data_IF_404567212240
#
_entry.id   IF_404567212240
#
_cell.length_a   1.000
_cell.length_b   1.000
_cell.length_c   1.000
_cell.angle_alpha   90.00
_cell.angle_beta   90.00
_cell.angle_gamma   90.00
#
_symmetry.space_group_name_H-M   'P 1'
#
loop_
_entity.id
_entity.type
_entity.pdbx_description
1 polymer ?
#
# COMPACT_ATOMS: atom_id res chain seq x y z
N UNK A 1 -11.92 21.78 -3.94
CA UNK A 1 -12.90 21.44 -3.67
C UNK A 1 -13.19 19.86 -4.65
N UNK A 2 -12.79 18.70 -4.61
CA UNK A 2 -12.77 17.54 -4.94
C UNK A 2 -13.30 16.52 -4.20
N UNK A 3 -14.31 15.76 -3.87
CA UNK A 3 -15.15 14.90 -3.14
C UNK A 3 -14.29 14.01 -3.03
N UNK A 4 -13.27 13.91 -2.08
CA UNK A 4 -12.55 12.60 -1.51
C UNK A 4 -13.66 11.49 -0.77
N UNK A 5 -14.27 10.53 -1.66
CA UNK A 5 -14.82 9.48 -1.24
C UNK A 5 -14.25 8.71 -0.08
N UNK A 6 -14.97 8.82 1.26
CA UNK A 6 -14.54 8.26 2.34
C UNK A 6 -14.16 6.34 2.34
N UNK A 7 -15.00 5.64 1.52
CA UNK A 7 -15.34 4.49 1.67
C UNK A 7 -14.33 3.45 0.57
N UNK A 8 -14.25 4.29 -0.32
CA UNK A 8 -13.00 3.94 -1.03
C UNK A 8 -11.75 3.56 -0.65
N UNK A 9 -11.28 4.12 0.09
CA UNK A 9 -9.60 4.73 1.05
C UNK A 9 -9.78 3.28 1.86
N UNK A 10 -10.34 3.09 2.83
CA UNK A 10 -10.20 2.18 3.60
C UNK A 10 -10.01 0.45 3.27
N UNK A 11 -10.71 0.04 1.85
CA UNK A 11 -10.58 -1.40 1.90
C UNK A 11 -9.14 -1.62 1.11
N UNK A 12 -8.51 -0.52 0.36
CA UNK A 12 -7.52 -0.37 -0.51
C UNK A 12 -6.46 -0.35 0.83
N UNK A 13 -6.66 0.29 1.24
CA UNK A 13 -5.77 0.38 2.77
C UNK A 13 -5.55 -0.68 3.21
N UNK A 14 -6.57 -1.56 3.64
CA UNK A 14 -6.70 -3.13 4.21
C UNK A 14 -6.01 -3.96 3.04
N UNK A 15 -6.05 -4.13 1.98
CA UNK A 15 -5.13 -4.99 1.00
C UNK A 15 -3.87 -4.51 0.80
N UNK A 16 -3.71 -3.38 0.97
CA UNK A 16 -1.60 -2.93 0.74
C UNK A 16 -1.42 -3.73 2.45
N UNK A 17 -2.26 -3.19 3.41
CA UNK A 17 -1.46 -3.77 4.76
C UNK A 17 -1.48 -5.12 4.68
N UNK A 18 -2.49 -5.59 4.56
CA UNK A 18 -2.35 -7.49 4.93
C UNK A 18 -1.65 -7.67 3.61
N UNK A 19 -0.95 -7.49 2.36
CA UNK A 19 -0.16 -7.70 1.28
C UNK A 19 1.10 -7.26 2.10
N UNK A 20 1.05 -6.07 2.58
CA UNK A 20 2.56 -5.76 3.52
C UNK A 20 3.12 -7.03 4.88
N UNK A 21 1.83 -6.88 5.30
CA UNK A 21 2.26 -8.32 6.88
C UNK A 21 2.22 -8.95 6.51
N UNK A 22 1.30 -9.78 5.42
CA UNK A 22 1.41 -11.54 5.36
C UNK A 22 1.83 -11.80 4.00
N UNK A 23 2.72 -10.94 3.40
CA UNK A 23 3.94 -11.36 2.26
C UNK A 23 4.61 -12.79 1.91
N UNK A 24 5.12 -13.15 2.98
CA UNK A 24 5.84 -14.09 3.56
C UNK A 24 5.34 -15.46 4.49
N UNK A 25 4.64 -15.78 4.81
CA UNK A 25 3.25 -16.63 5.46
C UNK A 25 3.13 -17.50 4.51
N UNK A 26 2.99 -18.95 4.91
CA UNK A 26 2.37 -20.23 4.15
C UNK A 26 0.86 -20.23 4.86
N UNK A 27 0.50 -21.01 3.61
CA UNK A 27 -0.90 -20.95 3.97
C UNK A 27 -1.43 -22.54 3.46
N UNK A 28 -2.60 -23.26 4.74
CA UNK A 28 -3.25 -24.28 4.65
C UNK A 28 -4.54 -23.80 4.12
N UNK A 29 -5.32 -22.79 3.68
CA UNK A 29 -6.66 -22.70 3.42
C UNK A 29 -6.98 -21.85 2.02
N UNK A 30 -7.28 -23.21 0.69
CA UNK A 30 -7.43 -22.45 -0.22
C UNK A 30 -8.21 -21.82 -0.65
N UNK A 31 -8.56 -20.35 -1.02
CA UNK A 31 -9.97 -19.68 -1.93
C UNK A 31 -9.58 -20.20 -3.35
N UNK A 32 -10.61 -20.50 -3.72
CA UNK A 32 -10.29 -21.44 -5.36
C UNK A 32 -11.35 -20.59 -6.31
N UNK A 33 -12.40 -19.80 -5.90
CA UNK A 33 -13.38 -19.09 -6.76
C UNK A 33 -14.07 -17.98 -5.98
N UNK A 34 -14.68 -17.46 -7.09
CA UNK A 34 -15.19 -15.78 -6.02
C UNK A 34 -16.25 -15.85 -5.50
N UNK A 35 -17.14 -17.02 -5.56
CA UNK A 35 -18.00 -16.81 -4.43
C UNK A 35 -17.54 -17.28 -3.01
N UNK A 36 -16.04 -18.11 -2.92
CA UNK A 36 -15.44 -18.39 -1.63
C UNK A 36 -14.93 -16.80 -1.15
N UNK A 37 -14.57 -16.34 -1.93
CA UNK A 37 -13.64 -15.32 -1.96
C UNK A 37 -14.25 -13.96 -0.98
N UNK A 38 -15.75 -13.99 -1.90
CA UNK A 38 -16.71 -12.66 -0.98
C UNK A 38 -17.30 -13.53 0.11
N UNK A 39 -17.46 -14.75 0.52
CA UNK A 39 -17.22 -15.43 1.82
C UNK A 39 -16.48 -15.01 2.75
N UNK A 40 -15.15 -15.30 2.43
CA UNK A 40 -14.03 -14.68 3.04
C UNK A 40 -13.82 -13.67 3.47
N UNK A 41 -14.37 -12.33 2.62
CA UNK A 41 -14.72 -10.95 2.80
C UNK A 41 -15.71 -11.22 3.93
N UNK A 42 -16.87 -11.67 3.73
CA UNK A 42 -17.52 -11.25 4.60
C UNK A 42 -17.19 -11.84 6.18
N UNK A 43 -16.63 -12.84 5.92
CA UNK A 43 -16.03 -13.84 7.44
C UNK A 43 -15.13 -12.39 7.83
N UNK A 44 -14.39 -11.59 7.24
CA UNK A 44 -13.09 -10.85 8.28
C UNK A 44 -13.80 -9.64 8.02
N UNK A 45 -14.57 -9.21 8.47
CA UNK A 45 -15.16 -7.86 8.37
C UNK A 45 -16.02 -7.62 9.85
N UNK A 46 -16.51 -8.83 10.28
CA UNK A 46 -17.16 -8.74 11.89
C UNK A 46 -15.68 -8.90 12.66
N UNK A 47 -14.87 -9.90 12.59
CA UNK A 47 -13.51 -9.96 13.02
C UNK A 47 -12.37 -8.21 13.22
N UNK A 48 -12.78 -7.82 12.47
CA UNK A 48 -12.17 -6.20 12.30
C UNK A 48 -12.73 -5.65 12.71
N UNK A 49 -14.09 -5.39 12.71
CA UNK A 49 -15.07 -4.97 13.42
C UNK A 49 -14.98 -4.76 15.11
N UNK A 50 -15.06 -6.15 15.43
CA UNK A 50 -14.30 -6.60 17.01
C UNK A 50 -13.28 -6.60 17.31
N UNK A 51 -12.61 -5.75 17.13
CA UNK A 51 -10.57 -6.37 17.08
C UNK A 51 -10.13 -7.39 17.62
N UNK A 52 -10.39 -7.90 16.67
CA UNK A 52 -9.63 -9.64 16.11
C UNK A 52 -8.12 -9.54 17.31
N UNK A 53 -7.40 -8.47 17.92
CA UNK A 53 -6.28 -8.78 18.59
C UNK A 53 -6.97 -8.73 19.87
N UNK A 54 -8.10 -8.70 20.30
CA UNK A 54 -8.51 -8.44 21.92
C UNK A 54 -8.06 -10.19 22.09
N UNK A 55 -8.12 -11.26 21.51
CA UNK A 55 -8.45 -12.61 21.54
C UNK A 55 -7.26 -13.27 20.52
N UNK A 56 -6.39 -14.22 21.27
CA UNK A 56 -5.78 -15.38 20.35
C UNK A 56 -6.84 -15.73 19.66
N UNK A 57 -7.87 -16.46 20.36
CA UNK A 57 -8.47 -17.38 19.12
C UNK A 57 -9.01 -16.76 17.77
N UNK A 58 -9.56 -14.98 17.93
CA UNK A 58 -9.97 -14.45 16.98
C UNK A 58 -8.92 -13.80 15.69
N UNK A 59 -7.65 -13.89 16.62
CA UNK A 59 -6.61 -13.49 16.04
C UNK A 59 -6.21 -14.33 14.99
N UNK A 60 -5.95 -16.08 15.34
CA UNK A 60 -5.91 -17.27 14.64
C UNK A 60 -6.87 -17.26 13.52
N UNK A 61 -8.09 -17.25 13.88
CA UNK A 61 -8.98 -17.04 12.46
C UNK A 61 -9.06 -15.81 11.78
N UNK A 62 -8.76 -14.82 12.07
CA UNK A 62 -8.36 -13.97 11.40
C UNK A 62 -7.30 -13.75 10.12
N UNK A 63 -6.44 -14.41 10.81
CA UNK A 63 -5.05 -14.85 9.94
C UNK A 63 -4.89 -15.17 9.02
N UNK A 64 -5.74 -17.01 9.47
CA UNK A 64 -6.29 -17.72 8.47
C UNK A 64 -7.10 -17.50 7.44
N UNK A 65 -7.89 -16.49 7.53
CA UNK A 65 -8.95 -16.09 6.54
C UNK A 65 -8.23 -14.51 5.39
N UNK A 66 -7.46 -13.78 6.43
CA UNK A 66 -6.35 -12.87 5.98
C UNK A 66 -5.31 -13.55 4.63
N UNK A 67 -4.48 -14.71 4.94
CA UNK A 67 -3.42 -15.46 4.21
C UNK A 67 -4.27 -15.56 3.05
N UNK A 68 -5.66 -16.26 3.32
CA UNK A 68 -6.26 -16.84 2.34
C UNK A 68 -7.01 -16.39 1.22
N UNK A 69 -7.58 -14.99 1.90
CA UNK A 69 -7.77 -13.68 0.82
C UNK A 69 -6.30 -13.40 -0.11
N UNK A 70 -5.14 -12.97 0.73
CA UNK A 70 -3.94 -12.75 -0.02
C UNK A 70 -3.65 -13.43 -0.91
N UNK A 71 -3.72 -15.40 -0.64
CA UNK A 71 -3.12 -16.14 -1.78
C UNK A 71 -4.19 -16.11 -2.76
N UNK A 72 -5.46 -15.81 -2.91
CA UNK A 72 -6.37 -15.62 -3.84
C UNK A 72 -6.13 -14.66 -4.58
N UNK A 73 -6.11 -12.92 -3.94
CA UNK A 73 -5.66 -11.53 -4.93
C UNK A 73 -4.52 -12.09 -5.36
N UNK A 74 -3.46 -11.97 -4.81
CA UNK A 74 -1.79 -12.48 -5.70
C UNK A 74 -1.99 -13.30 -6.76
N UNK A 75 -3.38 -13.94 -7.01
CA UNK A 75 -3.58 -14.85 -8.11
C UNK A 75 -4.06 -13.96 -9.07
N UNK A 76 -5.26 -13.42 -9.05
CA UNK A 76 -6.65 -13.29 -9.32
C UNK A 76 -6.62 -11.64 -9.73
N UNK A 77 -5.84 -10.96 -8.82
CA UNK A 77 -5.88 -9.40 -8.71
C UNK A 77 -4.24 -8.72 -8.43
N UNK A 78 -3.25 -9.48 -8.94
CA UNK A 78 -1.91 -9.39 -8.73
C UNK A 78 -1.71 -7.57 -8.13
N UNK A 79 -1.19 -7.36 -7.32
CA UNK A 79 -0.57 -6.02 -6.85
C UNK A 79 0.68 -5.78 -7.80
N UNK A 80 0.58 -4.83 -8.76
CA UNK A 80 1.79 -4.40 -9.58
C UNK A 80 2.53 -3.60 -8.44
N UNK A 81 3.88 -4.08 -8.63
CA UNK A 81 5.23 -3.31 -7.89
C UNK A 81 4.91 -1.97 -8.56
N UNK A 82 5.48 -0.96 -7.68
CA UNK A 82 5.86 0.67 -8.62
C UNK A 82 6.98 0.47 -10.13
N UNK A 83 6.86 0.35 -11.08
CA UNK A 83 7.97 0.57 -11.88
C UNK A 83 8.17 1.94 -12.37
N UNK A 84 7.84 2.75 -11.49
CA UNK A 84 8.35 4.48 -11.63
C UNK A 84 8.46 4.96 -10.82
N UNK A 85 9.37 6.03 -10.33
CA UNK A 85 9.53 7.29 -9.22
C UNK A 85 8.14 7.52 -8.86
N UNK A 86 7.35 8.03 -9.97
CA UNK A 86 5.74 8.59 -8.96
C UNK A 86 4.81 7.55 -8.56
N UNK A 87 4.86 6.44 -9.07
CA UNK A 87 4.01 5.57 -8.30
C UNK A 87 4.59 4.80 -7.24
N UNK A 88 6.17 4.72 -6.72
CA UNK A 88 6.62 4.38 -5.86
C UNK A 88 6.09 5.54 -4.97
N UNK A 89 6.72 6.95 -5.06
CA UNK A 89 6.56 8.16 -4.43
C UNK A 89 4.74 7.64 -3.98
N UNK A 90 4.03 7.34 -4.58
CA UNK A 90 2.50 7.25 -4.05
C UNK A 90 2.31 6.25 -3.37
N UNK A 91 3.36 5.10 -3.58
CA UNK A 91 3.19 4.11 -2.51
C UNK A 91 3.85 4.32 -1.00
N UNK A 92 4.84 5.33 -0.78
CA UNK A 92 5.45 5.95 0.59
C UNK A 92 4.17 6.44 0.83
N UNK A 93 3.92 7.73 0.18
CA UNK A 93 2.97 8.58 0.92
C UNK A 93 1.75 7.64 1.83
N UNK A 94 1.29 6.58 1.14
CA UNK A 94 0.42 5.75 1.77
C UNK A 94 0.99 4.96 3.08
N UNK A 95 2.33 4.30 2.59
CA UNK A 95 2.98 3.35 3.66
C UNK A 95 3.20 4.29 5.04
N UNK A 96 3.61 5.82 4.68
CA UNK A 96 3.93 6.68 5.80
C UNK A 96 2.93 7.73 6.63
N UNK A 97 1.62 7.38 5.74
CA UNK A 97 0.39 8.22 5.79
C UNK A 97 0.80 9.44 5.61
N UNK A 98 1.23 10.33 4.66
CA UNK A 98 1.23 11.71 4.17
C UNK A 98 0.06 11.86 3.29
N UNK A 99 -0.43 12.60 3.79
CA UNK A 99 -2.21 13.18 3.71
C UNK A 99 -2.17 13.74 2.14
N UNK A 100 -1.00 14.28 2.09
CA UNK A 100 -1.09 15.15 0.54
C UNK A 100 0.17 15.81 0.38
N UNK A 101 0.79 15.50 -1.30
CA UNK A 101 1.97 16.40 -1.68
C UNK A 101 2.39 17.19 -1.13
N UNK A 102 1.72 18.62 -0.86
CA UNK A 102 2.41 19.96 -0.01
C UNK A 102 3.46 19.20 0.90
N UNK A 103 2.59 18.21 2.07
CA UNK A 103 3.31 17.70 3.34
C UNK A 103 4.57 16.95 2.76
N UNK A 104 4.67 16.47 1.55
CA UNK A 104 5.33 15.27 0.72
C UNK A 104 6.48 16.71 0.85
N UNK A 105 6.49 17.35 -0.20
CA UNK A 105 7.47 18.60 -0.62
C UNK A 105 7.88 18.98 0.78
N UNK A 106 7.47 19.24 1.71
CA UNK A 106 7.84 19.86 3.01
C UNK A 106 9.18 19.04 3.60
N UNK A 107 8.52 17.68 3.65
CA UNK A 107 9.34 16.36 3.95
C UNK A 107 10.42 16.39 3.21
N UNK A 108 10.29 16.36 1.69
CA UNK A 108 11.72 16.29 0.87
C UNK A 108 12.34 17.42 1.16
N UNK A 109 11.89 18.76 1.47
CA UNK A 109 12.69 20.06 1.61
C UNK A 109 12.70 20.52 0.02
N UNK A 110 11.42 20.32 -1.06
CA UNK A 110 11.26 20.95 -2.10
C UNK A 110 10.35 21.73 -2.47
N UNK A 111 10.21 22.37 -3.46
CA UNK A 111 9.08 22.92 -3.53
C UNK A 111 7.91 22.14 -3.98
N UNK A 112 6.74 22.67 -4.02
CA UNK A 112 5.67 22.05 -4.34
C UNK A 112 5.64 21.61 -5.47
N UNK A 113 5.70 22.71 -6.49
CA UNK A 113 5.88 22.94 -8.27
C UNK A 113 7.02 22.16 -8.22
N UNK A 114 8.30 21.76 -8.00
CA UNK A 114 9.11 21.09 -8.24
C UNK A 114 8.36 19.77 -7.95
N UNK A 115 8.21 19.00 -6.88
CA UNK A 115 7.73 18.18 -6.57
C UNK A 115 6.41 17.79 -7.99
N UNK A 116 5.47 18.64 -8.11
CA UNK A 116 4.48 18.07 -8.74
C UNK A 116 5.40 17.86 -10.50
N UNK A 117 5.86 18.73 -10.79
CA UNK A 117 6.68 18.70 -12.20
C UNK A 117 7.57 17.29 -12.61
N UNK A 118 7.64 16.60 -11.23
CA UNK A 118 9.03 15.40 -10.99
C UNK A 118 7.46 14.34 -10.94
N UNK A 119 6.33 14.39 -10.24
CA UNK A 119 5.56 13.31 -10.31
C UNK A 119 4.67 13.09 -11.75
N UNK A 120 4.39 14.40 -11.85
CA UNK A 120 4.06 14.61 -14.30
C UNK A 120 4.90 14.01 -14.96
N UNK A 121 5.86 13.74 -14.61
CA UNK A 121 7.11 13.89 -15.67
C UNK A 121 7.80 14.60 -16.19
N UNK A 122 7.13 15.90 -15.91
CA UNK A 122 7.40 17.28 -16.87
C UNK A 122 9.17 17.22 -16.18
N UNK A 123 9.54 17.02 -15.67
CA UNK A 123 10.91 17.25 -15.30
C UNK A 123 11.70 16.20 -14.27
N UNK A 124 12.81 15.83 -14.58
CA UNK A 124 13.40 14.53 -14.18
C UNK A 124 13.84 14.96 -12.82
N UNK A 125 14.05 13.79 -11.84
CA UNK A 125 14.46 13.70 -10.62
C UNK A 125 16.10 14.26 -10.71
N UNK A 126 16.30 15.36 -10.00
CA UNK A 126 17.90 15.58 -9.68
C UNK A 126 18.19 14.70 -8.45
N UNK A 127 19.49 14.89 -8.05
CA UNK A 127 20.11 14.26 -7.60
C UNK A 127 20.14 14.77 -6.08
N UNK A 128 19.51 15.50 -5.49
CA UNK A 128 19.01 16.22 -4.20
C UNK A 128 17.56 15.36 -3.92
N UNK A 129 16.43 15.34 -5.41
CA UNK A 129 15.13 14.53 -5.02
C UNK A 129 15.70 13.56 -4.23
N UNK A 130 16.48 12.86 -4.99
CA UNK A 130 17.05 11.00 -5.34
C UNK A 130 17.66 11.07 -3.57
N UNK A 131 18.57 11.95 -2.78
CA UNK A 131 18.87 11.60 -1.70
C UNK A 131 17.70 12.02 -0.92
N UNK A 132 16.63 13.11 -0.97
CA UNK A 132 15.74 12.84 0.12
C UNK A 132 14.34 11.82 0.25
N UNK A 133 14.57 11.18 -1.14
CA UNK A 133 13.61 10.63 -1.41
C UNK A 133 14.29 9.28 -0.98
N UNK A 134 15.26 8.46 -1.21
CA UNK A 134 15.94 7.66 0.04
C UNK A 134 16.04 7.86 1.52
N UNK A 135 16.20 9.19 2.01
CA UNK A 135 16.74 8.74 3.65
C UNK A 135 15.01 9.46 3.97
N UNK A 136 14.10 10.24 3.57
CA UNK A 136 12.89 10.62 3.99
C UNK A 136 11.95 9.19 3.42
N UNK A 137 11.78 8.78 2.67
CA UNK A 137 10.80 7.95 2.24
C UNK A 137 11.35 6.16 1.98
N UNK A 138 12.51 6.23 2.24
CA UNK A 138 13.66 5.10 3.01
C UNK A 138 13.06 4.24 1.31
N UNK A 139 13.36 4.88 0.37
CA UNK A 139 13.42 3.65 -1.64
C UNK A 139 14.16 3.78 -1.61
N UNK A 140 14.58 2.38 -2.15
CA UNK A 140 16.52 1.82 -2.05
C UNK A 140 16.68 2.31 -3.33
N UNK A 141 18.03 2.90 -3.20
CA UNK A 141 19.01 3.81 -4.09
C UNK A 141 18.81 2.88 -5.29
N UNK A 142 18.99 1.69 -5.55
CA UNK A 142 19.22 0.85 -6.80
C UNK A 142 17.79 1.32 -7.78
N UNK A 143 16.79 1.23 -6.85
CA UNK A 143 15.19 1.96 -7.54
C UNK A 143 15.68 2.72 -8.03
N UNK A 144 15.87 3.80 -7.38
CA UNK A 144 16.25 5.21 -7.66
C UNK A 144 17.06 5.80 -8.69
N UNK A 145 17.93 5.07 -9.09
CA UNK A 145 18.79 5.23 -10.03
C UNK A 145 18.45 4.68 -11.32
N UNK A 146 17.60 3.38 -11.72
CA UNK A 146 17.46 2.68 -12.35
C UNK A 146 16.43 3.72 -12.80
N UNK A 147 15.28 4.44 -12.28
CA UNK A 147 14.05 5.11 -12.68
C UNK A 147 14.28 6.12 -12.75
N UNK A 148 15.38 7.04 -12.95
CA UNK A 148 15.66 8.69 -12.44
C UNK A 148 15.61 8.97 -14.74
#
# INVERSE_FOLDING_TARGET
MAIYNGHHEKKDTLRIWMFLKFKNMKNSFKIKSLPAYNEALKRIDPLIAEGFENSETKKEEFLEIAIAIQSYEKKHYPLRMPATIPEMIELKMFELKIPNQKQLSEKLKISPDKLSQILTGKRKPDIEFLKEAKKTLYIDADFLLEHA
#
